data_IF_007295254519
#
_entry.id   IF_007295254519
#
_cell.length_a   1.000
_cell.length_b   1.000
_cell.length_c   1.000
_cell.angle_alpha   90.00
_cell.angle_beta   90.00
_cell.angle_gamma   90.00
#
_symmetry.space_group_name_H-M   'P 1'
#
loop_
_entity.id
_entity.type
_entity.pdbx_description
1 polymer ?
#
# COMPACT_ATOMS: atom_id res chain seq x y z
N UNK A 1 -15.38 58.55 -26.88
CA UNK A 1 -14.13 59.20 -27.45
C UNK A 1 -12.91 59.05 -27.90
N UNK A 2 -12.11 58.15 -28.88
CA UNK A 2 -11.61 59.15 -30.32
C UNK A 2 -10.54 60.19 -29.64
N UNK A 3 -8.99 60.38 -30.39
CA UNK A 3 -8.71 60.02 -31.11
C UNK A 3 -6.96 59.85 -30.83
N UNK A 4 -6.47 58.86 -31.81
CA UNK A 4 -4.94 60.03 -32.69
C UNK A 4 -3.90 59.46 -31.60
N UNK A 5 -2.57 59.58 -31.93
CA UNK A 5 -1.95 59.13 -33.28
C UNK A 5 -0.64 58.76 -33.10
N UNK A 6 0.09 58.03 -34.02
CA UNK A 6 1.47 58.23 -34.71
C UNK A 6 2.68 58.47 -33.83
N UNK A 7 3.65 57.34 -33.78
CA UNK A 7 4.78 57.36 -34.94
C UNK A 7 5.58 56.53 -35.01
N UNK A 8 6.59 56.03 -36.27
CA UNK A 8 7.59 55.17 -36.03
C UNK A 8 8.81 55.83 -36.11
N UNK A 9 10.16 55.37 -35.87
CA UNK A 9 10.78 54.69 -37.26
C UNK A 9 11.43 53.25 -37.11
N UNK A 10 11.57 52.74 -38.20
CA UNK A 10 12.77 51.48 -38.90
C UNK A 10 13.91 51.39 -37.90
N UNK A 11 14.30 50.24 -38.02
CA UNK A 11 15.73 50.03 -38.04
C UNK A 11 16.29 48.18 -37.66
N UNK A 12 16.23 48.00 -39.51
CA UNK A 12 17.37 47.25 -39.34
C UNK A 12 17.48 45.87 -38.67
N UNK A 13 17.55 44.71 -38.77
CA UNK A 13 17.99 43.83 -39.67
C UNK A 13 17.64 42.42 -40.49
N UNK A 14 18.93 42.12 -41.86
CA UNK A 14 18.91 40.63 -42.28
C UNK A 14 18.30 39.34 -41.80
N UNK A 15 18.02 38.64 -42.94
CA UNK A 15 17.25 37.11 -42.82
C UNK A 15 17.95 36.09 -42.44
N UNK A 16 17.86 34.76 -42.25
CA UNK A 16 18.68 33.23 -42.10
C UNK A 16 17.41 32.58 -41.77
N UNK A 17 17.66 31.23 -41.78
CA UNK A 17 17.41 30.72 -42.94
C UNK A 17 16.20 29.54 -43.31
N UNK A 18 15.82 29.05 -44.58
CA UNK A 18 14.90 27.99 -44.51
C UNK A 18 15.45 27.01 -44.07
N UNK A 19 14.60 26.46 -42.95
CA UNK A 19 14.48 25.23 -42.87
C UNK A 19 13.20 24.76 -43.50
N UNK A 20 13.59 23.35 -44.46
CA UNK A 20 12.30 22.58 -45.10
C UNK A 20 11.74 21.66 -44.32
N UNK A 21 10.78 22.05 -43.75
CA UNK A 21 10.05 20.69 -42.82
C UNK A 21 9.87 19.28 -43.79
N UNK A 22 10.41 18.38 -43.42
CA UNK A 22 10.38 16.86 -43.87
C UNK A 22 9.15 16.96 -43.56
N UNK A 23 8.07 16.01 -44.45
CA UNK A 23 6.52 15.43 -44.13
C UNK A 23 6.87 14.31 -43.70
N UNK A 24 5.78 13.68 -42.94
CA UNK A 24 5.48 12.28 -41.87
C UNK A 24 5.86 11.15 -43.03
N UNK A 25 6.56 10.83 -42.16
CA UNK A 25 6.61 9.19 -42.57
C UNK A 25 6.31 8.61 -40.83
N UNK A 26 5.39 8.64 -40.89
CA UNK A 26 3.86 7.72 -39.89
C UNK A 26 4.04 6.38 -40.75
N UNK A 27 3.73 5.21 -39.78
CA UNK A 27 3.47 3.78 -40.24
C UNK A 27 5.02 2.93 -40.37
N UNK A 28 4.91 1.68 -39.74
CA UNK A 28 4.66 0.50 -39.00
C UNK A 28 5.82 0.37 -37.88
N UNK A 29 5.00 0.51 -37.36
CA UNK A 29 5.06 -0.81 -36.10
C UNK A 29 4.70 -1.31 -35.60
N UNK A 30 4.20 -2.63 -36.67
CA UNK A 30 3.27 -3.92 -36.81
C UNK A 30 4.15 -4.56 -36.28
N UNK A 31 4.44 -4.89 -34.69
CA UNK A 31 5.10 -5.80 -33.49
C UNK A 31 3.14 -6.48 -33.50
N UNK A 32 3.37 -8.00 -33.75
CA UNK A 32 2.32 -8.30 -33.44
C UNK A 32 2.23 -8.69 -31.56
N UNK A 33 2.03 -8.14 -31.19
CA UNK A 33 1.81 -8.26 -29.75
C UNK A 33 0.40 -9.53 -29.40
N UNK A 34 1.21 -10.44 -29.73
CA UNK A 34 0.24 -11.76 -29.38
C UNK A 34 0.32 -11.15 -27.79
N UNK A 35 -1.37 -11.06 -27.45
CA UNK A 35 -1.78 -10.68 -26.46
C UNK A 35 -1.78 -12.02 -25.25
N UNK A 36 -0.87 -12.32 -25.12
CA UNK A 36 -0.47 -13.26 -24.02
C UNK A 36 -1.78 -13.37 -22.83
N UNK A 37 -2.55 -14.33 -22.55
CA UNK A 37 -3.45 -14.57 -22.43
C UNK A 37 -2.89 -14.44 -20.82
N UNK A 38 -2.94 -12.99 -19.78
CA UNK A 38 -3.21 -12.56 -18.40
C UNK A 38 -2.40 -14.36 -17.49
N UNK A 39 -1.59 -13.98 -17.52
CA UNK A 39 -0.60 -15.31 -16.26
C UNK A 39 -1.88 -15.24 -15.04
N UNK A 40 -2.25 -16.29 -14.91
CA UNK A 40 -2.97 -16.84 -13.85
C UNK A 40 -2.95 -16.33 -12.63
N UNK A 41 -3.15 -15.46 -11.78
CA UNK A 41 -2.75 -15.27 -10.63
C UNK A 41 -2.61 -16.28 -9.75
N UNK A 42 -1.41 -16.60 -8.98
CA UNK A 42 -0.91 -17.39 -8.65
C UNK A 42 -1.63 -17.59 -7.06
N UNK A 43 -2.74 -18.19 -6.83
CA UNK A 43 -3.14 -18.61 -5.48
C UNK A 43 -1.67 -18.65 -4.85
N UNK A 44 -1.89 -17.67 -4.04
CA UNK A 44 -0.87 -17.19 -2.99
C UNK A 44 -0.56 -18.03 -2.04
N UNK A 45 0.07 -19.31 -1.83
CA UNK A 45 0.02 -20.06 -0.58
C UNK A 45 -0.48 -19.80 0.21
N UNK A 46 -1.53 -20.18 0.89
CA UNK A 46 -2.23 -19.61 2.13
C UNK A 46 -1.49 -19.99 3.49
N UNK A 47 -0.33 -19.04 3.24
CA UNK A 47 0.62 -19.45 4.85
C UNK A 47 -0.47 -18.69 6.07
N UNK A 48 -1.67 -19.24 6.37
CA UNK A 48 -2.35 -19.13 7.46
C UNK A 48 -1.69 -19.25 8.44
N UNK A 49 -1.61 -17.81 8.95
CA UNK A 49 -1.40 -18.25 10.84
C UNK A 49 -2.37 -18.82 11.51
N UNK A 50 -1.29 -19.77 12.37
CA UNK A 50 -1.79 -20.61 13.11
C UNK A 50 -1.60 -20.51 14.55
N UNK A 51 -2.90 -20.86 15.65
CA UNK A 51 -2.63 -21.19 16.95
C UNK A 51 -2.71 -19.50 17.33
N UNK A 52 -3.88 -18.37 16.75
CA UNK A 52 -4.10 -17.18 17.13
C UNK A 52 -5.03 -17.60 18.35
N UNK A 53 -4.70 -16.88 19.70
CA UNK A 53 -4.94 -16.85 20.81
C UNK A 53 -5.20 -15.71 21.45
N UNK A 54 -5.91 -15.22 22.40
CA UNK A 54 -6.08 -14.38 23.51
C UNK A 54 -5.52 -15.28 24.72
N UNK A 55 -4.07 -14.36 24.93
CA UNK A 55 -3.32 -14.59 26.39
C UNK A 55 -4.18 -14.41 27.54
N UNK A 56 -4.35 -12.57 27.93
CA UNK A 56 -4.88 -11.73 28.86
C UNK A 56 -5.41 -10.76 27.96
N UNK A 57 -6.46 -10.06 28.86
CA UNK A 57 -6.99 -9.14 29.06
C UNK A 57 -6.30 -8.43 30.67
N UNK A 58 -5.79 -7.02 30.61
CA UNK A 58 -5.59 -6.16 31.90
C UNK A 58 -6.52 -5.04 31.16
N UNK A 59 -7.04 -4.74 32.83
CA UNK A 59 -7.88 -3.20 32.62
C UNK A 59 -6.76 -2.44 33.45
N UNK A 60 -6.45 -1.24 33.29
CA UNK A 60 -5.14 -0.53 33.82
C UNK A 60 -5.78 1.29 33.38
N UNK A 61 -5.62 2.09 34.16
CA UNK A 61 -5.97 3.28 33.94
C UNK A 61 -7.54 3.57 32.95
N UNK A 62 -8.13 2.94 33.47
CA UNK A 62 -9.68 3.31 32.62
C UNK A 62 -9.30 2.88 31.17
N UNK A 63 -8.39 1.97 30.66
CA UNK A 63 -9.00 1.70 28.97
C UNK A 63 -7.84 -0.13 29.57
N UNK A 64 -8.68 -0.66 28.24
CA UNK A 64 -8.67 -1.94 28.45
C UNK A 64 -7.62 -2.45 27.40
N UNK A 65 -6.86 -3.63 27.74
CA UNK A 65 -5.80 -3.68 26.44
C UNK A 65 -5.76 -5.67 26.76
N UNK A 66 -5.41 -6.01 25.52
CA UNK A 66 -5.84 -7.11 25.27
C UNK A 66 -4.46 -7.89 24.76
N UNK A 67 -3.23 -8.74 25.65
CA UNK A 67 -2.31 -9.29 24.80
C UNK A 67 -3.02 -10.90 24.03
N UNK A 68 -2.72 -10.56 22.50
CA UNK A 68 -2.72 -12.03 21.87
C UNK A 68 -1.30 -12.33 21.76
N UNK A 69 -1.55 -14.08 21.26
CA UNK A 69 -0.33 -14.64 20.71
C UNK A 69 -1.13 -15.49 19.09
N UNK A 70 0.07 -15.92 18.82
CA UNK A 70 -0.15 -17.36 17.49
C UNK A 70 1.10 -17.57 17.56
N UNK A 71 1.17 -18.96 16.76
CA UNK A 71 2.12 -19.60 16.16
C UNK A 71 3.12 -19.46 15.21
N UNK A 72 4.65 -18.91 15.15
CA UNK A 72 5.08 -18.81 13.68
C UNK A 72 5.24 -20.40 12.67
N UNK A 73 5.36 -19.89 11.59
CA UNK A 73 5.31 -20.67 10.85
C UNK A 73 6.32 -21.32 10.65
N UNK A 74 6.09 -22.66 10.55
CA UNK A 74 7.88 -23.92 10.86
C UNK A 74 8.38 -23.75 9.85
N UNK A 75 8.23 -23.06 8.81
CA UNK A 75 8.72 -23.30 7.17
C UNK A 75 10.40 -22.33 7.46
N UNK A 76 11.51 -23.30 7.77
CA UNK A 76 12.66 -22.53 8.25
C UNK A 76 13.10 -22.04 6.69
N UNK A 77 12.94 -22.38 6.09
CA UNK A 77 13.16 -20.71 4.60
C UNK A 77 12.79 -19.60 4.90
N UNK A 78 11.17 -18.92 5.07
CA UNK A 78 10.66 -18.18 5.24
C UNK A 78 9.91 -18.03 6.45
N UNK A 79 10.86 -17.45 7.87
CA UNK A 79 10.43 -16.57 8.59
C UNK A 79 9.46 -15.38 7.93
N UNK A 80 8.87 -15.03 8.93
CA UNK A 80 7.93 -13.93 8.23
C UNK A 80 8.34 -12.90 9.10
N UNK A 81 8.64 -11.67 7.87
CA UNK A 81 9.59 -10.72 8.42
C UNK A 81 8.56 -9.76 9.14
N UNK A 82 7.56 -9.62 9.13
CA UNK A 82 6.85 -8.66 9.73
C UNK A 82 4.81 -9.55 9.49
N UNK A 83 4.33 -9.02 10.85
CA UNK A 83 2.74 -9.19 11.30
C UNK A 83 2.03 -8.00 11.11
N UNK A 84 0.86 -8.25 10.54
CA UNK A 84 0.20 -7.28 10.58
C UNK A 84 -1.12 -7.38 11.03
N UNK A 85 -1.34 -6.58 12.11
CA UNK A 85 -2.44 -7.13 12.95
C UNK A 85 -3.70 -6.18 12.67
N UNK A 86 -4.63 -6.33 12.51
CA UNK A 86 -5.97 -5.66 12.11
C UNK A 86 -6.92 -6.05 13.01
N UNK A 87 -7.52 -5.01 14.02
CA UNK A 87 -9.18 -5.51 14.86
C UNK A 87 -9.62 -4.22 15.01
N UNK A 88 -10.89 -4.29 14.72
CA UNK A 88 -11.94 -3.30 14.79
C UNK A 88 -13.34 -4.33 15.62
N UNK A 89 -13.70 -2.54 16.22
CA UNK A 89 -15.35 -3.08 17.15
C UNK A 89 -16.58 -3.53 15.86
N UNK A 90 -16.84 -4.79 16.20
CA UNK A 90 -18.24 -4.70 14.99
C UNK A 90 -19.42 -4.85 16.11
N UNK A 91 -19.63 -5.06 17.36
CA UNK A 91 -20.48 -4.58 18.22
C UNK A 91 -19.96 -4.15 19.31
N UNK A 92 -21.08 -2.88 19.99
CA UNK A 92 -20.93 -2.67 20.84
C UNK A 92 -22.08 -1.99 21.76
N UNK A 93 -22.55 -2.46 23.09
CA UNK A 93 -23.41 -1.69 23.90
C UNK A 93 -23.89 -0.27 23.38
N UNK A 94 -22.82 0.55 23.34
CA UNK A 94 -22.89 2.18 23.02
C UNK A 94 -22.58 2.33 21.48
N UNK A 95 -23.22 2.93 20.36
CA UNK A 95 -22.98 2.58 19.31
C UNK A 95 -21.81 3.41 18.80
N UNK A 96 -22.15 4.91 19.89
CA UNK A 96 -21.27 5.94 19.57
C UNK A 96 -19.53 5.60 19.97
N UNK A 97 -18.84 4.44 20.78
CA UNK A 97 -18.20 3.94 20.77
C UNK A 97 -17.79 3.00 19.47
N UNK A 98 -18.41 2.55 18.54
CA UNK A 98 -17.88 1.58 17.16
C UNK A 98 -17.42 2.39 16.51
N UNK A 99 -16.07 2.38 16.26
CA UNK A 99 -15.54 2.91 15.11
C UNK A 99 -15.51 2.21 13.93
N UNK A 100 -16.07 2.99 12.53
CA UNK A 100 -16.34 2.31 11.71
C UNK A 100 -15.00 1.77 10.75
N UNK A 101 -13.92 2.37 11.36
CA UNK A 101 -12.31 2.20 11.00
C UNK A 101 -11.32 1.44 12.12
N UNK A 102 -11.29 0.32 11.28
CA UNK A 102 -10.12 -0.52 12.05
C UNK A 102 -8.80 0.15 12.46
N UNK A 103 -7.93 -0.29 13.36
CA UNK A 103 -6.84 0.08 13.60
C UNK A 103 -5.92 -1.21 13.36
N UNK A 104 -5.07 -0.91 12.86
CA UNK A 104 -3.76 -1.77 12.14
C UNK A 104 -2.96 -1.33 12.76
N UNK A 105 -2.15 -2.56 13.16
CA UNK A 105 -0.62 -1.80 13.87
C UNK A 105 0.61 -3.06 12.98
N UNK A 106 1.81 -3.11 13.02
CA UNK A 106 2.85 -3.88 12.63
C UNK A 106 3.83 -4.49 13.46
N UNK A 107 4.28 -5.48 13.31
CA UNK A 107 5.07 -6.01 14.19
C UNK A 107 5.69 -7.36 14.29
N UNK A 108 7.19 -7.80 14.41
CA UNK A 108 7.85 -9.04 14.28
C UNK A 108 7.66 -9.59 15.25
N UNK A 109 7.18 -9.64 16.34
CA UNK A 109 6.71 -10.38 17.23
C UNK A 109 5.77 -11.68 16.67
N UNK A 110 5.92 -12.78 17.53
CA UNK A 110 4.60 -13.89 17.76
C UNK A 110 3.55 -13.12 18.63
N UNK A 111 3.96 -11.85 18.86
CA UNK A 111 2.42 -11.57 20.26
C UNK A 111 2.45 -10.01 20.38
N UNK A 112 0.92 -9.89 20.75
CA UNK A 112 0.89 -8.37 19.89
C UNK A 112 -0.07 -8.22 21.39
N UNK A 113 0.18 -6.75 22.14
CA UNK A 113 -0.81 -6.29 22.76
C UNK A 113 -1.77 -5.08 21.93
N UNK A 114 -2.99 -5.78 21.96
CA UNK A 114 -4.09 -4.67 21.32
C UNK A 114 -4.34 -3.46 22.26
N UNK A 115 -4.49 -2.48 22.40
CA UNK A 115 -4.43 -0.86 22.78
C UNK A 115 -6.16 -0.36 22.24
N UNK A 116 -6.56 0.20 23.17
CA UNK A 116 -8.04 1.10 22.20
C UNK A 116 -8.83 0.22 22.19
N UNK A 117 -9.25 -0.55 23.06
CA UNK A 117 -10.39 -1.17 23.47
C UNK A 117 -11.59 -1.04 24.83
N UNK A 118 -12.36 -0.95 24.18
CA UNK A 118 -14.13 -0.49 24.56
C UNK A 118 -14.81 -1.64 25.53
N UNK A 119 -15.11 -0.82 26.94
CA UNK A 119 -15.65 -2.00 28.07
C UNK A 119 -17.19 -2.78 27.00
N UNK A 120 -17.52 -3.70 27.02
CA UNK A 120 -18.80 -4.11 26.21
C UNK A 120 -19.01 -4.22 25.13
N UNK A 121 -17.50 -3.95 24.22
CA UNK A 121 -17.03 -4.39 22.98
C UNK A 121 -17.11 -5.78 22.21
N UNK A 122 -17.62 -6.38 21.39
CA UNK A 122 -17.13 -7.46 20.44
C UNK A 122 -15.89 -6.73 19.47
N UNK A 123 -15.08 -7.53 19.21
CA UNK A 123 -13.89 -7.25 18.42
C UNK A 123 -13.15 -8.29 17.41
N UNK A 124 -12.94 -7.90 15.87
CA UNK A 124 -12.74 -8.93 15.31
C UNK A 124 -11.31 -8.95 14.81
N UNK A 125 -10.06 -9.36 15.31
CA UNK A 125 -9.10 -9.18 15.51
C UNK A 125 -8.36 -10.57 13.95
N UNK A 126 -7.72 -10.03 13.50
CA UNK A 126 -6.84 -10.63 11.88
C UNK A 126 -5.45 -10.71 12.35
N UNK A 127 -4.75 -11.48 11.72
CA UNK A 127 -3.22 -11.57 11.87
C UNK A 127 -3.02 -11.93 10.51
N UNK A 128 -2.03 -11.26 9.61
CA UNK A 128 -1.48 -11.72 8.67
C UNK A 128 -0.21 -11.38 8.51
N UNK A 129 0.77 -11.93 7.81
CA UNK A 129 2.31 -12.21 7.97
C UNK A 129 2.74 -11.82 6.17
N UNK A 130 4.02 -11.08 6.23
CA UNK A 130 4.28 -10.90 5.05
C UNK A 130 5.56 -11.62 4.90
N UNK A 131 6.00 -12.62 3.95
CA UNK A 131 7.38 -13.25 3.84
C UNK A 131 8.64 -12.54 3.82
N UNK A 132 10.02 -12.17 4.15
CA UNK A 132 11.00 -11.54 4.49
C UNK A 132 11.09 -11.64 2.28
N UNK A 133 10.91 -10.68 1.57
CA UNK A 133 11.17 -10.94 0.11
C UNK A 133 13.33 -11.12 0.32
N UNK A 134 13.42 -12.26 -0.05
CA UNK A 134 15.24 -12.34 -0.28
C UNK A 134 15.58 -11.49 -1.07
N UNK A 135 16.12 -10.29 -0.78
CA UNK A 135 16.56 -9.46 -2.18
C UNK A 135 17.49 -10.34 -2.71
N UNK A 136 17.85 -10.39 -4.13
CA UNK A 136 18.81 -11.21 -4.93
C UNK A 136 20.12 -10.27 -4.53
N UNK A 137 20.52 -10.73 -3.85
CA UNK A 137 22.33 -9.60 -3.91
C UNK A 137 22.29 -9.14 -5.38
N UNK A 138 22.08 -8.27 -5.89
CA UNK A 138 23.26 -7.92 -7.42
C UNK A 138 24.39 -7.59 -7.05
N UNK A 139 25.06 -8.74 -7.06
CA UNK A 139 26.76 -9.04 -6.91
C UNK A 139 26.68 -8.25 -8.40
N UNK A 140 27.47 -7.17 -8.75
CA UNK A 140 28.01 -6.46 -10.07
C UNK A 140 29.23 -8.00 -9.78
N UNK A 141 29.89 -8.89 -10.84
CA UNK A 141 30.81 -9.03 -11.11
C UNK A 141 30.90 -9.31 -13.01
#
# INVERSE_FOLDING_TARGET
PVNERTDAPDGKHSPLPFYTETPEALQECCWPFEESPPEPLQKRDNKKIKGLSLLKIVWYNNKIKARIAWQPLPSVYEQPGRYYVHWKAIKCTNPKKTRREGLTAITEDTTFEIYELNYRCIYKVNVNSTPRLKSPDSELT
#
